data_IF_793006747996
#
_entry.id   IF_793006747996
#
_cell.length_a   1.000
_cell.length_b   1.000
_cell.length_c   1.000
_cell.angle_alpha   90.00
_cell.angle_beta   90.00
_cell.angle_gamma   90.00
#
_symmetry.space_group_name_H-M   'P 1'
#
loop_
_entity.id
_entity.type
_entity.pdbx_description
1 polymer ?
#
# COMPACT_ATOMS: atom_id res chain seq x y z
N UNK A 1 38.74 -66.92 -2.35
CA UNK A 1 39.99 -67.74 -2.15
C UNK A 1 40.82 -66.60 -3.02
N UNK A 2 42.10 -66.22 -2.24
CA UNK A 2 43.48 -65.96 -3.66
C UNK A 2 43.74 -64.56 -4.56
N UNK A 3 43.70 -63.75 -3.78
CA UNK A 3 44.92 -62.43 -3.51
C UNK A 3 46.28 -62.57 -4.90
N UNK A 4 46.01 -61.88 -5.06
CA UNK A 4 48.14 -61.37 -6.23
C UNK A 4 48.49 -62.10 -7.50
N UNK A 5 48.96 -61.18 -7.95
CA UNK A 5 50.22 -60.74 -8.30
C UNK A 5 50.39 -59.41 -8.89
N UNK A 6 51.40 -58.78 -8.81
CA UNK A 6 52.69 -57.96 -9.25
C UNK A 6 53.69 -58.20 -9.92
N UNK A 7 54.09 -57.56 -11.44
CA UNK A 7 55.21 -58.13 -11.38
C UNK A 7 55.27 -58.12 -12.65
N UNK A 8 56.86 -57.33 -13.87
CA UNK A 8 58.04 -57.05 -13.06
C UNK A 8 58.71 -56.57 -14.47
N UNK A 9 59.79 -55.66 -14.31
CA UNK A 9 60.86 -55.05 -15.42
C UNK A 9 60.83 -54.58 -16.99
N UNK A 10 61.38 -53.45 -17.27
CA UNK A 10 62.64 -53.45 -17.78
C UNK A 10 63.49 -53.77 -18.94
N UNK A 11 63.66 -53.24 -19.85
CA UNK A 11 64.74 -52.82 -19.89
C UNK A 11 64.93 -52.05 -21.50
N UNK A 12 65.30 -50.92 -21.80
CA UNK A 12 66.09 -50.63 -22.97
C UNK A 12 66.83 -51.16 -24.06
N UNK A 13 67.36 -49.80 -25.33
CA UNK A 13 67.34 -50.37 -26.26
C UNK A 13 67.14 -49.19 -27.16
N UNK A 14 68.47 -48.41 -27.33
CA UNK A 14 68.46 -47.15 -28.60
C UNK A 14 68.80 -47.89 -29.87
N UNK A 15 68.77 -46.99 -30.99
CA UNK A 15 69.06 -46.54 -32.23
C UNK A 15 68.08 -47.39 -33.01
N UNK A 16 67.92 -46.76 -34.33
CA UNK A 16 68.05 -45.37 -35.16
C UNK A 16 67.02 -45.05 -36.50
N UNK A 17 67.07 -44.03 -37.05
CA UNK A 17 66.67 -43.21 -37.63
C UNK A 17 66.29 -44.50 -39.12
N UNK A 18 65.24 -44.14 -39.89
CA UNK A 18 64.91 -43.09 -40.67
C UNK A 18 63.71 -43.10 -41.43
N UNK A 19 63.38 -41.83 -42.30
CA UNK A 19 61.91 -41.77 -42.83
C UNK A 19 60.73 -41.67 -42.61
N UNK A 20 59.84 -41.09 -42.21
CA UNK A 20 58.39 -40.78 -43.58
C UNK A 20 58.23 -39.16 -43.04
N UNK A 21 57.87 -38.24 -43.93
CA UNK A 21 56.77 -37.30 -44.14
C UNK A 21 56.72 -35.52 -43.72
N UNK A 22 57.05 -35.27 -44.43
CA UNK A 22 56.69 -33.68 -44.92
C UNK A 22 55.07 -33.25 -44.10
N UNK A 23 54.91 -32.13 -42.94
CA UNK A 23 54.41 -30.88 -43.22
C UNK A 23 54.80 -29.65 -42.90
N UNK A 24 54.48 -28.67 -43.70
CA UNK A 24 55.31 -27.27 -44.10
C UNK A 24 54.11 -26.37 -43.35
N UNK A 25 54.86 -25.64 -42.40
CA UNK A 25 54.93 -24.75 -41.42
C UNK A 25 55.03 -23.55 -42.15
N UNK A 26 53.77 -22.81 -42.70
CA UNK A 26 53.94 -21.88 -43.22
C UNK A 26 53.91 -20.26 -42.15
N UNK A 27 55.00 -19.49 -42.06
CA UNK A 27 54.97 -18.59 -41.05
C UNK A 27 54.09 -17.41 -41.91
N UNK A 28 53.33 -17.15 -41.22
CA UNK A 28 52.57 -15.80 -41.57
C UNK A 28 52.63 -14.64 -40.41
N UNK A 29 53.22 -13.70 -41.27
CA UNK A 29 54.33 -12.63 -40.60
C UNK A 29 53.38 -12.06 -39.00
N UNK A 30 53.79 -12.11 -37.89
CA UNK A 30 53.07 -11.42 -37.02
C UNK A 30 52.59 -10.20 -37.05
N UNK A 31 53.00 -9.15 -38.02
CA UNK A 31 52.82 -8.12 -38.28
C UNK A 31 51.36 -8.33 -39.21
N UNK A 32 50.97 -8.90 -39.58
CA UNK A 32 49.33 -9.23 -40.53
C UNK A 32 48.40 -9.50 -39.17
N UNK A 33 48.58 -10.58 -38.95
CA UNK A 33 47.90 -11.15 -37.63
C UNK A 33 47.56 -9.61 -36.76
N UNK A 34 48.70 -8.64 -36.29
CA UNK A 34 48.69 -7.95 -35.49
C UNK A 34 47.65 -6.29 -36.41
N UNK A 35 47.69 -6.14 -37.57
CA UNK A 35 46.96 -5.54 -38.57
C UNK A 35 45.48 -5.97 -38.65
N UNK A 36 45.16 -6.88 -38.62
CA UNK A 36 43.79 -7.85 -38.48
C UNK A 36 43.11 -7.94 -37.27
N UNK A 37 43.87 -7.94 -36.45
CA UNK A 37 43.27 -7.75 -35.07
C UNK A 37 42.67 -6.78 -34.41
N UNK A 38 44.00 -5.00 -34.76
CA UNK A 38 43.49 -4.07 -34.42
C UNK A 38 42.06 -3.58 -35.50
N UNK A 39 41.89 -4.02 -37.00
CA UNK A 39 40.88 -3.89 -37.56
C UNK A 39 39.54 -4.31 -37.38
N UNK A 40 39.81 -5.73 -36.76
CA UNK A 40 38.56 -6.44 -36.06
C UNK A 40 38.23 -5.48 -34.59
N UNK A 41 39.24 -4.92 -33.56
CA UNK A 41 38.65 -3.84 -32.75
C UNK A 41 38.34 -3.14 -33.21
N UNK A 42 38.79 -2.37 -34.17
CA UNK A 42 38.25 -1.17 -34.73
C UNK A 42 36.68 -0.77 -35.09
N UNK A 43 36.41 -1.87 -35.95
CA UNK A 43 35.03 -2.66 -36.48
C UNK A 43 34.25 -2.73 -35.33
N UNK A 44 34.57 -3.69 -34.40
CA UNK A 44 33.38 -4.02 -32.93
C UNK A 44 33.38 -2.58 -32.35
N UNK A 45 34.48 -1.95 -32.00
CA UNK A 45 34.34 -0.72 -31.63
C UNK A 45 33.11 0.11 -32.60
N UNK A 46 33.48 0.25 -33.59
CA UNK A 46 32.27 1.15 -34.17
C UNK A 46 30.85 0.16 -33.94
N UNK A 47 30.47 -0.68 -34.21
CA UNK A 47 29.39 -1.42 -34.19
C UNK A 47 28.97 -1.53 -32.55
N UNK A 48 29.56 -1.27 -31.76
CA UNK A 48 29.11 -0.76 -30.27
C UNK A 48 28.32 0.83 -30.44
N UNK A 49 29.49 1.25 -30.79
CA UNK A 49 28.79 2.73 -30.99
C UNK A 49 27.47 3.09 -32.04
N UNK A 50 27.26 2.23 -33.00
CA UNK A 50 26.26 2.09 -33.60
C UNK A 50 24.83 1.58 -32.90
N UNK A 51 25.16 1.02 -31.56
CA UNK A 51 24.27 0.39 -30.88
C UNK A 51 23.83 1.09 -30.03
N UNK A 52 24.68 1.63 -29.39
CA UNK A 52 24.49 2.78 -28.39
C UNK A 52 23.50 4.36 -29.39
N UNK A 53 23.26 4.06 -30.22
CA UNK A 53 21.41 5.28 -29.76
C UNK A 53 21.27 5.25 -29.03
N UNK A 54 21.32 6.71 -28.35
CA UNK A 54 20.67 7.48 -27.36
C UNK A 54 19.16 7.22 -27.55
N UNK A 55 18.53 6.26 -26.08
CA UNK A 55 16.68 5.78 -26.04
C UNK A 55 16.37 7.50 -26.14
N UNK A 56 15.46 7.69 -27.33
CA UNK A 56 14.09 8.86 -27.45
C UNK A 56 14.29 9.26 -26.25
N UNK A 57 14.27 10.00 -25.66
CA UNK A 57 13.89 11.37 -24.33
C UNK A 57 12.19 11.80 -24.32
N UNK A 58 11.65 10.80 -23.75
CA UNK A 58 10.02 11.10 -23.99
C UNK A 58 9.99 11.64 -22.80
N UNK A 59 9.41 12.97 -22.91
CA UNK A 59 8.66 13.83 -21.97
C UNK A 59 7.25 14.15 -21.82
N UNK A 60 6.86 14.40 -20.86
CA UNK A 60 5.30 14.47 -19.89
C UNK A 60 5.11 15.33 -19.39
N UNK A 61 4.42 16.49 -19.47
CA UNK A 61 3.84 17.45 -19.01
C UNK A 61 3.01 16.69 -17.63
N UNK A 62 3.14 17.35 -16.40
CA UNK A 62 2.82 17.14 -15.25
C UNK A 62 1.43 18.08 -15.15
N UNK A 63 0.24 17.05 -14.74
CA UNK A 63 -1.14 17.46 -14.97
C UNK A 63 -1.14 18.50 -13.49
N UNK A 64 -0.18 18.32 -12.18
CA UNK A 64 -0.24 19.45 -10.90
C UNK A 64 0.43 20.49 -11.25
N UNK A 65 1.58 20.86 -11.61
CA UNK A 65 2.52 21.76 -12.19
C UNK A 65 2.57 22.45 -13.05
N UNK A 66 2.40 21.63 -14.03
CA UNK A 66 2.68 21.83 -15.57
C UNK A 66 3.52 21.89 -16.23
N UNK A 67 4.60 21.76 -15.75
CA UNK A 67 6.38 21.42 -15.41
C UNK A 67 6.16 20.10 -16.90
N UNK A 68 7.55 20.33 -17.61
CA UNK A 68 7.55 18.77 -17.97
C UNK A 68 8.78 18.20 -17.59
N UNK A 69 8.77 16.85 -17.58
CA UNK A 69 9.58 16.05 -16.94
C UNK A 69 9.57 14.42 -17.77
N UNK A 70 10.97 13.93 -17.49
CA UNK A 70 10.83 12.85 -18.27
C UNK A 70 10.42 11.66 -18.16
N UNK A 71 9.84 10.54 -18.97
CA UNK A 71 8.85 9.40 -18.57
C UNK A 71 9.16 8.76 -17.22
N UNK A 72 10.50 8.60 -17.02
CA UNK A 72 10.82 7.87 -16.14
C UNK A 72 11.21 8.05 -15.01
N UNK A 73 10.72 9.63 -15.00
CA UNK A 73 10.47 10.56 -13.55
C UNK A 73 9.19 10.75 -13.20
N UNK A 74 8.44 10.14 -13.65
CA UNK A 74 6.77 10.18 -13.93
C UNK A 74 6.02 8.52 -13.59
N UNK A 75 5.19 9.24 -13.03
CA UNK A 75 4.03 8.08 -13.33
C UNK A 75 2.65 8.37 -13.25
N UNK A 76 2.55 7.43 -14.47
CA UNK A 76 1.08 7.23 -15.90
C UNK A 76 0.25 6.94 -14.40
N UNK A 77 -0.97 7.76 -13.96
CA UNK A 77 -2.12 7.00 -13.63
C UNK A 77 -3.26 6.55 -14.60
N UNK A 78 -3.87 6.39 -13.80
CA UNK A 78 -5.09 4.51 -14.55
C UNK A 78 -6.14 6.01 -15.52
N UNK A 79 -5.91 7.31 -15.06
CA UNK A 79 -7.10 7.85 -16.20
C UNK A 79 -6.07 8.57 -17.26
N UNK A 80 -4.92 7.71 -17.48
CA UNK A 80 -3.94 8.85 -18.38
C UNK A 80 -2.76 9.83 -18.31
N UNK A 81 -3.39 10.80 -17.10
CA UNK A 81 -2.78 11.69 -16.55
C UNK A 81 -1.42 11.28 -15.99
N UNK A 82 -0.26 12.05 -15.57
CA UNK A 82 0.94 12.02 -15.57
C UNK A 82 1.42 12.95 -14.14
N UNK A 83 1.92 12.63 -13.13
CA UNK A 83 2.44 13.19 -12.16
C UNK A 83 3.80 13.22 -12.22
N UNK A 84 4.75 14.16 -11.90
CA UNK A 84 6.51 14.51 -11.67
C UNK A 84 6.20 14.07 -9.86
N UNK A 85 7.29 13.12 -9.57
CA UNK A 85 7.65 13.22 -8.39
C UNK A 85 7.36 13.81 -7.10
N UNK A 86 7.48 15.47 -7.46
CA UNK A 86 7.61 15.81 -6.15
C UNK A 86 5.94 16.58 -6.00
N UNK A 87 4.98 16.43 -6.88
CA UNK A 87 3.52 17.08 -7.38
C UNK A 87 2.84 15.21 -6.58
N UNK A 88 3.16 14.10 -6.76
CA UNK A 88 2.56 12.65 -6.33
C UNK A 88 2.90 12.94 -4.83
N UNK A 89 4.28 13.02 -4.05
CA UNK A 89 4.54 13.27 -2.92
C UNK A 89 3.86 13.80 -2.20
N UNK A 90 3.70 15.19 -3.11
CA UNK A 90 2.76 16.42 -1.92
C UNK A 90 1.21 16.04 -1.83
N UNK A 91 0.90 15.59 -2.99
CA UNK A 91 -0.91 15.10 -2.91
C UNK A 91 -0.92 13.75 -1.85
N UNK A 92 -0.30 12.74 -1.70
CA UNK A 92 0.04 11.69 -1.18
C UNK A 92 0.27 12.19 0.88
N UNK A 93 1.00 13.20 0.65
CA UNK A 93 1.35 14.17 1.95
C UNK A 93 0.25 14.95 2.53
N UNK A 94 -0.67 15.66 1.60
CA UNK A 94 -2.24 16.29 2.04
C UNK A 94 -3.18 15.16 2.43
N UNK A 95 -3.27 14.02 1.74
CA UNK A 95 -3.78 13.13 1.74
C UNK A 95 -3.57 12.44 3.47
N UNK A 96 -2.86 12.39 3.69
CA UNK A 96 -2.18 12.21 5.13
C UNK A 96 -2.52 13.36 5.95
N UNK A 97 -2.65 14.17 5.98
CA UNK A 97 -2.74 15.81 6.82
C UNK A 97 -4.26 15.92 6.87
N UNK A 98 -5.36 15.73 6.13
CA UNK A 98 -6.85 16.39 5.50
C UNK A 98 -7.27 14.81 5.09
N UNK A 99 -8.27 14.20 5.95
CA UNK A 99 -9.02 13.00 5.58
C UNK A 99 -9.63 12.85 4.61
N UNK A 100 -10.49 14.50 4.15
CA UNK A 100 -10.79 15.05 2.81
C UNK A 100 -10.41 14.85 1.56
N UNK A 101 -9.10 14.70 1.25
CA UNK A 101 -8.49 14.19 0.39
C UNK A 101 -7.95 12.81 0.61
N UNK A 102 -8.66 12.09 1.09
CA UNK A 102 -8.07 10.51 1.19
C UNK A 102 -9.21 9.88 0.77
N UNK A 103 -9.05 8.65 0.14
CA UNK A 103 -7.37 8.48 -1.00
C UNK A 103 -6.59 9.72 -1.83
N UNK A 104 -5.96 9.37 -2.21
CA UNK A 104 -5.42 10.64 -3.22
C UNK A 104 -5.97 10.04 -4.94
N UNK A 105 -6.06 10.54 -5.17
CA UNK A 105 -7.15 10.69 -6.45
C UNK A 105 -6.59 11.36 -7.83
N UNK A 106 -7.36 10.97 -8.85
CA UNK A 106 -6.92 11.87 -9.63
C UNK A 106 -8.27 11.59 -10.97
N UNK A 107 -8.78 12.52 -11.63
CA UNK A 107 -10.38 12.09 -12.47
C UNK A 107 -10.77 11.41 -11.60
N UNK A 108 -11.33 11.17 -9.89
CA UNK A 108 -12.23 11.00 -9.36
C UNK A 108 -11.71 9.08 -8.85
N UNK A 109 -10.41 8.97 -9.77
CA UNK A 109 -10.04 7.55 -9.69
C UNK A 109 -8.82 7.40 -8.31
N UNK A 110 -8.80 6.76 -7.85
CA UNK A 110 -7.28 6.60 -7.04
C UNK A 110 -6.12 6.22 -7.69
N UNK A 111 -5.27 7.06 -6.70
CA UNK A 111 -3.86 6.77 -7.62
C UNK A 111 -3.13 5.71 -6.35
N UNK A 112 -2.34 4.75 -6.89
CA UNK A 112 -1.70 3.94 -6.44
C UNK A 112 -0.57 4.13 -6.08
N UNK A 113 -0.35 3.76 -4.38
CA UNK A 113 0.70 4.32 -3.58
C UNK A 113 2.44 3.77 -4.47
N UNK A 114 2.60 4.57 -5.48
CA UNK A 114 4.37 3.88 -5.67
C UNK A 114 5.83 4.17 -4.89
N UNK A 115 6.45 3.08 -4.36
CA UNK A 115 7.06 2.52 -3.97
C UNK A 115 9.11 3.47 -4.27
N UNK A 116 8.68 3.74 -5.62
CA UNK A 116 9.77 4.01 -6.50
C UNK A 116 9.69 5.61 -6.33
N UNK A 117 8.57 6.48 -6.40
CA UNK A 117 8.19 7.15 -6.40
C UNK A 117 7.91 8.18 -4.91
N UNK A 118 7.82 7.36 -4.28
CA UNK A 118 7.02 8.13 -2.67
C UNK A 118 7.89 7.50 -2.01
N UNK A 119 8.86 6.47 -2.08
CA UNK A 119 9.77 5.95 -1.02
C UNK A 119 8.82 4.76 0.20
N UNK A 120 9.66 4.07 0.45
CA UNK A 120 8.78 3.02 1.82
C UNK A 120 8.03 3.90 2.62
N UNK A 121 8.77 4.88 3.31
CA UNK A 121 8.45 5.54 4.32
C UNK A 121 6.41 5.92 4.22
N UNK A 122 6.73 6.65 3.03
CA UNK A 122 5.54 7.34 3.01
C UNK A 122 4.51 6.34 2.49
N UNK A 123 4.56 5.63 1.67
CA UNK A 123 3.87 4.02 1.28
C UNK A 123 3.27 3.38 2.61
N UNK A 124 3.51 3.19 3.43
CA UNK A 124 3.47 2.37 4.77
C UNK A 124 3.09 3.54 5.38
N UNK A 125 2.77 5.10 5.73
CA UNK A 125 1.96 5.88 6.29
C UNK A 125 0.54 5.68 5.76
N UNK A 126 1.07 5.69 4.26
CA UNK A 126 -0.12 5.64 3.88
C UNK A 126 -1.32 4.34 3.72
N UNK A 127 -0.40 3.62 4.04
CA UNK A 127 -1.12 1.87 4.31
C UNK A 127 -1.63 1.92 5.58
N UNK A 128 -1.07 2.42 6.56
CA UNK A 128 -1.82 2.84 7.77
C UNK A 128 -2.94 3.68 8.20
N UNK A 129 -2.51 4.71 7.41
CA UNK A 129 -3.62 5.59 7.33
C UNK A 129 -5.19 5.24 6.81
N UNK A 130 -5.09 4.27 5.83
CA UNK A 130 -5.88 3.32 4.84
C UNK A 130 -6.66 2.66 5.70
N UNK A 131 -5.90 1.48 6.89
CA UNK A 131 -6.59 0.47 7.62
C UNK A 131 -7.09 1.55 8.93
N UNK A 132 -6.84 2.80 9.06
CA UNK A 132 -7.41 3.75 10.15
C UNK A 132 -8.64 4.41 9.38
N UNK A 133 -8.61 4.31 8.38
CA UNK A 133 -9.83 5.29 7.46
C UNK A 133 -10.92 4.38 7.27
N UNK A 134 -10.09 2.74 7.15
CA UNK A 134 -11.71 1.88 6.60
C UNK A 134 -11.76 0.90 8.14
N UNK A 135 -11.31 1.35 9.32
CA UNK A 135 -11.70 0.69 10.49
C UNK A 135 -13.22 1.74 11.08
N UNK A 136 -14.74 0.56 10.81
CA UNK A 136 -15.57 1.40 11.15
C UNK A 136 -15.80 1.63 12.78
N UNK A 137 -15.03 1.28 13.80
CA UNK A 137 -14.75 1.57 14.96
C UNK A 137 -13.83 2.10 15.61
N UNK A 138 -12.93 2.96 14.59
CA UNK A 138 -11.98 3.73 14.97
C UNK A 138 -12.20 3.81 16.12
N UNK A 139 -10.74 3.37 16.77
CA UNK A 139 -10.48 4.14 18.49
C UNK A 139 -9.40 4.85 18.32
N UNK A 140 -9.27 5.87 19.09
CA UNK A 140 -8.22 6.51 19.47
C UNK A 140 -7.91 6.71 20.64
N UNK A 141 -6.05 6.66 21.07
CA UNK A 141 -5.65 7.17 22.70
C UNK A 141 -6.73 7.98 23.31
N UNK A 142 -6.96 7.72 24.37
CA UNK A 142 -7.73 8.37 24.96
C UNK A 142 -7.22 9.99 25.59
N UNK A 143 -5.61 9.46 25.81
CA UNK A 143 -5.29 10.30 26.05
C UNK A 143 -4.52 12.32 24.83
N UNK A 144 -5.31 12.83 25.12
CA UNK A 144 -5.47 13.73 24.11
C UNK A 144 -4.50 14.71 23.29
N UNK A 145 -3.30 14.43 24.12
CA UNK A 145 -1.97 14.62 23.65
C UNK A 145 -1.16 13.57 22.76
N UNK A 146 -1.82 12.34 22.54
CA UNK A 146 -1.31 11.20 22.04
C UNK A 146 -1.89 11.36 20.98
N UNK A 147 -3.39 11.08 21.26
CA UNK A 147 -4.28 10.76 20.04
C UNK A 147 -4.01 9.66 19.25
N UNK A 148 -3.37 8.36 19.00
CA UNK A 148 -2.66 7.56 18.37
C UNK A 148 -4.18 6.97 18.02
N UNK A 149 -4.07 6.31 16.66
CA UNK A 149 -5.23 5.34 16.57
C UNK A 149 -4.46 4.05 17.10
N UNK A 150 -5.17 3.43 17.39
CA UNK A 150 -5.48 2.03 18.25
C UNK A 150 -6.30 1.15 17.34
N UNK A 151 -5.14 0.14 16.60
CA UNK A 151 -5.66 -1.06 15.54
C UNK A 151 -6.73 -1.84 15.93
N UNK A 152 -7.96 -2.38 15.19
CA UNK A 152 -8.80 -3.27 15.27
C UNK A 152 -7.80 -4.08 15.81
N UNK A 153 -7.97 -5.47 17.33
CA UNK A 153 -7.47 -6.72 17.56
C UNK A 153 -8.57 -7.03 17.07
N UNK A 154 -8.40 -8.62 16.88
CA UNK A 154 -9.57 -9.45 16.93
C UNK A 154 -10.24 -9.97 18.04
N UNK A 155 -9.36 -9.99 18.98
CA UNK A 155 -9.76 -10.05 20.69
C UNK A 155 -11.23 -9.10 20.92
N UNK A 156 -11.96 -10.04 21.71
CA UNK A 156 -12.76 -9.62 22.63
C UNK A 156 -12.56 -8.50 23.41
N UNK A 157 -10.93 -7.98 23.66
CA UNK A 157 -11.02 -7.45 24.62
C UNK A 157 -11.58 -5.74 24.74
N UNK A 158 -12.57 -5.57 25.76
CA UNK A 158 -12.61 -3.94 25.58
C UNK A 158 -11.81 -2.86 25.82
N UNK A 159 -10.56 -3.66 26.33
CA UNK A 159 -9.53 -2.35 26.63
C UNK A 159 -8.25 -2.42 25.41
N UNK A 160 -8.17 -1.53 25.25
CA UNK A 160 -6.52 -1.02 24.18
C UNK A 160 -5.45 -0.40 24.71
N UNK A 161 -4.01 -0.92 24.86
CA UNK A 161 -3.28 -0.57 25.30
C UNK A 161 -2.43 0.38 24.72
N UNK A 162 -1.73 1.05 24.77
CA UNK A 162 -1.85 2.52 23.41
C UNK A 162 0.13 1.87 23.55
N UNK A 163 0.51 1.96 22.48
CA UNK A 163 2.03 1.48 22.47
C UNK A 163 2.80 2.50 22.51
N UNK A 164 2.51 4.14 22.11
CA UNK A 164 2.80 4.71 22.28
C UNK A 164 3.16 5.44 23.63
N UNK A 165 2.21 5.66 24.44
CA UNK A 165 2.16 6.15 25.66
C UNK A 165 1.67 5.61 26.61
N UNK A 166 1.49 4.33 26.50
CA UNK A 166 1.20 3.22 27.25
C UNK A 166 -0.52 2.88 27.98
N UNK A 167 -1.21 4.19 27.59
CA UNK A 167 -2.69 4.31 28.20
C UNK A 167 -3.37 4.03 27.50
N UNK A 168 -4.19 3.34 28.84
CA UNK A 168 -5.27 2.15 28.23
C UNK A 168 -6.34 3.17 28.02
N UNK A 169 -7.45 2.54 26.83
CA UNK A 169 -8.56 2.87 26.29
C UNK A 169 -9.64 2.34 25.88
N UNK A 170 -10.99 2.50 26.79
CA UNK A 170 -12.08 1.60 26.42
C UNK A 170 -12.37 1.75 25.13
N UNK A 171 -12.43 0.66 24.21
CA UNK A 171 -12.90 0.48 23.12
C UNK A 171 -14.20 1.03 22.88
N UNK A 172 -15.00 0.59 23.83
CA UNK A 172 -16.25 0.58 23.65
C UNK A 172 -17.16 2.29 23.80
N UNK A 173 -16.19 3.17 24.77
CA UNK A 173 -17.19 4.38 24.81
C UNK A 173 -15.39 5.27 24.34
N UNK A 174 -14.77 4.90 24.30
CA UNK A 174 -13.71 5.65 23.78
C UNK A 174 -12.77 6.63 24.63
N UNK A 175 -13.33 6.10 25.89
CA UNK A 175 -12.45 7.26 27.02
C UNK A 175 -11.29 6.27 27.69
N UNK A 176 -10.83 6.90 28.75
CA UNK A 176 -9.74 6.07 29.59
C UNK A 176 -10.13 4.93 30.32
N UNK A 177 -9.52 3.73 30.36
CA UNK A 177 -9.72 2.67 30.88
C UNK A 177 -10.37 2.78 32.61
N UNK A 178 -11.44 2.15 32.89
CA UNK A 178 -12.34 2.07 34.14
C UNK A 178 -13.08 0.91 33.94
N UNK A 179 -13.49 0.93 35.51
CA UNK A 179 -14.50 -0.18 35.96
C UNK A 179 -16.02 0.06 36.21
N UNK A 180 -16.65 -0.92 35.57
CA UNK A 180 -17.97 -1.18 35.67
C UNK A 180 -18.46 -0.62 34.39
N UNK A 181 -19.92 -0.17 34.12
CA UNK A 181 -20.32 -0.19 33.05
C UNK A 181 -19.81 1.39 32.26
N UNK A 182 -20.16 1.69 30.97
CA UNK A 182 -19.82 2.31 29.73
C UNK A 182 -21.03 3.35 30.33
N UNK A 183 -20.52 4.95 30.43
CA UNK A 183 -20.93 6.07 30.97
C UNK A 183 -20.61 6.88 29.35
N UNK A 184 -21.85 7.14 28.42
CA UNK A 184 -21.69 7.76 27.64
C UNK A 184 -22.73 8.94 27.54
N UNK A 185 -21.63 10.06 28.31
CA UNK A 185 -22.53 11.39 28.30
C UNK A 185 -21.88 11.95 27.28
N UNK A 186 -22.84 12.50 26.74
CA UNK A 186 -22.25 13.38 25.36
C UNK A 186 -22.76 15.00 25.91
N UNK A 187 -22.18 16.32 25.11
CA UNK A 187 -22.59 17.56 26.00
C UNK A 187 -24.19 17.67 26.57
N UNK A 188 -24.65 18.24 27.62
CA UNK A 188 -25.73 18.51 28.10
C UNK A 188 -26.82 19.05 26.77
N UNK A 189 -26.44 19.97 25.62
CA UNK A 189 -26.84 20.78 24.43
C UNK A 189 -26.61 19.81 23.58
N UNK A 190 -25.95 18.78 23.47
CA UNK A 190 -26.23 17.91 22.42
C UNK A 190 -27.07 16.43 22.55
N UNK A 191 -27.39 16.05 24.57
CA UNK A 191 -28.41 15.13 24.25
C UNK A 191 -29.80 15.62 24.33
N UNK A 192 -29.86 17.00 24.80
CA UNK A 192 -31.25 18.13 24.38
C UNK A 192 -31.46 18.13 23.04
N UNK A 193 -31.06 18.48 22.04
CA UNK A 193 -31.05 18.29 20.45
C UNK A 193 -30.99 16.60 20.47
N UNK A 194 -30.56 16.26 21.06
CA UNK A 194 -30.69 14.41 20.75
C UNK A 194 -32.04 14.23 21.13
N UNK A 195 -32.70 14.65 22.02
CA UNK A 195 -33.87 13.89 22.49
C UNK A 195 -35.02 14.90 21.94
N UNK A 196 -34.68 16.10 21.49
CA UNK A 196 -35.89 17.17 20.61
C UNK A 196 -35.98 16.06 19.18
N UNK A 197 -35.05 15.45 18.75
CA UNK A 197 -35.11 15.36 17.38
C UNK A 197 -35.00 13.67 17.15
N UNK A 198 -35.06 13.03 18.75
CA UNK A 198 -35.70 11.48 18.89
C UNK A 198 -34.24 10.74 18.28
N UNK A 199 -32.74 11.60 18.31
CA UNK A 199 -31.86 10.90 17.80
C UNK A 199 -31.73 9.53 18.56
N UNK A 200 -31.78 8.54 17.81
CA UNK A 200 -31.12 7.15 18.37
C UNK A 200 -29.83 6.77 18.63
N UNK A 201 -29.61 6.31 19.84
CA UNK A 201 -27.92 5.54 20.07
C UNK A 201 -28.10 4.05 19.69
N UNK A 202 -26.93 3.67 18.42
CA UNK A 202 -27.04 2.24 18.81
C UNK A 202 -26.07 1.42 19.69
N UNK A 203 -27.22 0.42 19.96
CA UNK A 203 -27.01 -0.25 21.25
C UNK A 203 -25.94 -1.50 21.30
N UNK A 204 -25.28 -1.53 20.06
CA UNK A 204 -23.87 -1.74 20.84
C UNK A 204 -22.61 -1.02 20.56
N UNK A 205 -22.66 0.20 20.00
CA UNK A 205 -21.10 1.38 20.41
C UNK A 205 -21.78 2.82 20.44
N UNK A 206 -23.58 2.71 21.39
CA UNK A 206 -23.70 3.84 21.57
C UNK A 206 -23.16 5.51 20.86
N UNK A 207 -22.52 5.08 19.67
CA UNK A 207 -22.81 6.22 18.66
C UNK A 207 -24.71 6.81 18.28
N UNK A 208 -24.42 7.89 18.15
CA UNK A 208 -25.62 8.71 17.98
C UNK A 208 -26.66 8.74 16.38
N UNK A 209 -27.10 8.34 16.13
CA UNK A 209 -27.67 8.41 14.42
C UNK A 209 -29.18 9.29 14.71
N UNK A 210 -28.70 9.70 13.84
CA UNK A 210 -29.90 10.80 12.75
C UNK A 210 -30.57 9.91 11.97
N UNK A 211 -31.64 10.09 11.85
CA UNK A 211 -32.62 9.24 10.68
C UNK A 211 -33.43 10.63 10.22
N UNK A 212 -33.11 10.92 9.17
CA UNK A 212 -33.63 12.17 8.24
C UNK A 212 -35.05 11.73 8.04
N UNK A 213 -35.24 10.47 7.19
CA UNK A 213 -35.87 10.07 6.21
C UNK A 213 -36.00 8.36 6.16
N UNK A 214 -37.37 7.87 5.84
CA UNK A 214 -37.29 6.22 5.52
C UNK A 214 -37.37 4.96 6.79
N UNK A 215 -37.08 3.84 6.28
CA UNK A 215 -37.64 2.43 7.30
C UNK A 215 -36.47 2.77 8.97
N UNK A 216 -37.14 1.89 10.03
CA UNK A 216 -36.55 1.87 11.18
C UNK A 216 -35.50 0.88 11.51
N UNK A 217 -35.44 0.32 10.19
CA UNK A 217 -34.05 -0.53 9.89
C UNK A 217 -32.47 -0.02 9.37
N UNK A 218 -31.77 -0.03 10.65
CA UNK A 218 -30.62 1.03 10.56
C UNK A 218 -29.40 -0.10 10.65
N UNK A 219 -28.48 -0.12 9.86
CA UNK A 219 -26.96 -0.46 10.05
C UNK A 219 -25.95 0.44 10.30
N UNK A 220 -25.95 0.13 11.80
CA UNK A 220 -24.46 1.58 12.47
C UNK A 220 -23.16 1.07 11.44
N UNK A 221 -22.56 1.82 11.67
CA UNK A 221 -21.11 1.95 11.42
C UNK A 221 -20.46 0.74 11.91
N UNK A 222 -20.61 0.05 13.25
CA UNK A 222 -19.73 -0.90 13.64
C UNK A 222 -20.30 -1.89 13.33
N UNK A 223 -21.33 -1.99 12.37
CA UNK A 223 -22.66 -3.51 11.39
C UNK A 223 -22.67 -3.91 12.21
N UNK A 224 -23.72 -2.97 13.74
CA UNK A 224 -24.73 -4.03 14.41
C UNK A 224 -26.00 -3.38 13.95
N UNK A 225 -27.36 -4.08 13.34
CA UNK A 225 -28.50 -4.44 12.75
C UNK A 225 -29.34 -3.78 14.09
N UNK A 226 -30.12 -2.50 13.85
CA UNK A 226 -31.06 -2.41 15.40
C UNK A 226 -32.41 -1.70 14.26
N UNK A 227 -33.58 -1.13 15.39
CA UNK A 227 -34.60 -0.70 15.05
C UNK A 227 -34.37 0.86 15.95
N UNK A 228 -34.23 1.64 14.91
CA UNK A 228 -34.20 3.12 14.83
C UNK A 228 -35.62 3.56 16.52
N UNK A 229 -36.14 3.04 16.14
CA UNK A 229 -37.55 3.46 17.40
C UNK A 229 -37.38 3.05 18.39
N UNK A 230 -36.49 1.84 18.37
CA UNK A 230 -36.54 0.96 20.34
C UNK A 230 -35.72 0.64 20.19
N UNK A 231 -34.15 0.77 19.55
CA UNK A 231 -33.02 0.27 19.82
C UNK A 231 -32.44 -1.29 19.91
N UNK A 232 -33.43 -2.17 19.85
CA UNK A 232 -33.09 -3.52 20.09
C UNK A 232 -32.74 -4.14 18.70
N UNK A 233 -32.12 -5.03 18.75
CA UNK A 233 -31.40 -5.63 17.69
C UNK A 233 -32.62 -5.99 16.20
N UNK A 234 -32.11 -5.66 15.68
CA UNK A 234 -33.02 -5.88 14.06
C UNK A 234 -34.18 -7.18 14.07
N UNK A 235 -35.59 -7.45 13.89
CA UNK A 235 -36.11 -8.50 14.01
C UNK A 235 -36.28 -8.64 15.00
N UNK A 236 -35.67 -8.22 16.07
CA UNK A 236 -36.07 -8.92 17.51
C UNK A 236 -37.65 -8.02 18.22
N UNK A 237 -38.12 -6.84 17.50
CA UNK A 237 -38.92 -6.22 18.22
C UNK A 237 -40.36 -6.26 17.15
N UNK A 238 -41.62 -5.41 17.41
CA UNK A 238 -42.45 -6.14 16.93
C UNK A 238 -42.48 -4.26 16.20
N UNK A 239 -42.16 -3.51 16.27
CA UNK A 239 -41.99 -1.88 15.50
C UNK A 239 -42.50 -1.92 14.34
N UNK A 240 -43.82 -0.63 13.48
CA UNK A 240 -43.71 -0.67 12.60
C UNK A 240 -42.31 -0.87 11.62
N UNK A 241 -42.76 -0.09 10.66
CA UNK A 241 -41.21 -0.54 9.50
C UNK A 241 -40.75 0.77 9.48
N UNK A 242 -41.32 1.88 9.33
CA UNK A 242 -40.97 3.21 9.43
C UNK A 242 -42.41 3.87 10.33
N UNK A 243 -42.12 5.39 10.38
CA UNK A 243 -43.46 6.30 10.96
C UNK A 243 -43.82 6.55 9.52
N UNK A 244 -45.50 6.66 9.00
CA UNK A 244 -45.78 6.77 7.78
C UNK A 244 -45.51 8.69 6.88
N UNK A 245 -45.53 9.29 8.39
CA UNK A 245 -44.95 10.88 8.01
C UNK A 245 -43.52 11.09 7.87
N UNK A 246 -42.59 10.25 7.79
CA UNK A 246 -41.48 10.01 7.39
C UNK A 246 -40.75 9.52 6.74
N UNK A 247 -41.60 8.94 5.55
CA UNK A 247 -41.23 7.92 4.32
C UNK A 247 -40.78 8.72 3.33
N UNK A 248 -41.19 10.00 3.21
CA UNK A 248 -40.86 10.54 1.89
C UNK A 248 -40.26 12.43 2.38
N UNK A 249 -38.82 12.21 1.57
CA UNK A 249 -38.09 13.79 1.76
C UNK A 249 -39.04 14.75 1.52
N UNK A 250 -39.90 15.53 2.44
CA UNK A 250 -40.16 16.88 1.80
C UNK A 250 -39.46 17.53 1.18
N UNK A 251 -39.08 17.86 -0.28
CA UNK A 251 -38.83 18.67 -0.81
C UNK A 251 -38.54 20.25 -0.64
N UNK A 252 -37.57 20.76 0.26
CA UNK A 252 -37.89 22.09 0.60
C UNK A 252 -37.29 22.99 -0.64
#
# INVERSE_FOLDING_TARGET
>A
MSKVSMGTAMSLGLQTEDDLSKDEKKRTSSNSLRLDIQQLGNSIENAINLTDSPKPEIWHECVSCRDNHLQDDMIKTKCSHFYCKACLVRLFKNALRDESLFPPQCCKRPIAASERMLGSTLVQKHKEKAIELNDPDRTYCSNSKCAQYLPRKPTRNRICKCTRCGVRTCRKCKKGDHQGTCVYKLDALLEELADSKQWQRCSNCSRLIELSTGCYHITCFCKYEFCYFCGKRWKTCKCSFADEENLYERDA
#
